data_IF_667854366900
#
_entry.id   IF_667854366900
#
_cell.length_a   1.000
_cell.length_b   1.000
_cell.length_c   1.000
_cell.angle_alpha   90.00
_cell.angle_beta   90.00
_cell.angle_gamma   90.00
#
_symmetry.space_group_name_H-M   'P 1'
#
loop_
_entity.id
_entity.type
_entity.pdbx_description
1 polymer ?
#
# COMPACT_ATOMS: atom_id res chain seq x y z
N UNK A 1 -34.07 -12.68 -32.43
CA UNK A 1 -33.26 -12.68 -30.68
C UNK A 1 -32.98 -11.11 -30.52
N UNK A 2 -33.74 -10.55 -29.12
CA UNK A 2 -33.33 -9.58 -29.35
C UNK A 2 -32.21 -9.61 -28.50
N UNK A 3 -30.92 -9.15 -28.10
CA UNK A 3 -29.77 -9.28 -27.12
C UNK A 3 -29.75 -7.49 -26.82
N UNK A 4 -30.20 -7.29 -25.29
CA UNK A 4 -29.85 -5.90 -24.65
C UNK A 4 -28.56 -6.09 -24.15
N UNK A 5 -27.18 -5.06 -24.56
CA UNK A 5 -26.38 -4.84 -24.57
C UNK A 5 -26.80 -3.99 -22.85
N UNK A 6 -26.27 -4.32 -21.65
CA UNK A 6 -25.90 -2.85 -20.75
C UNK A 6 -24.83 -1.89 -21.40
N UNK A 7 -24.84 -0.66 -20.46
CA UNK A 7 -24.15 0.19 -21.22
C UNK A 7 -22.53 -0.30 -20.91
N UNK A 8 -21.96 -0.50 -21.73
CA UNK A 8 -20.11 -1.11 -22.20
C UNK A 8 -19.47 -2.00 -23.21
N UNK A 9 -18.63 -1.01 -23.66
CA UNK A 9 -18.09 -1.31 -24.78
C UNK A 9 -17.32 -2.50 -25.10
N UNK A 10 -18.36 -4.12 -25.05
CA UNK A 10 -18.05 -5.10 -25.19
C UNK A 10 -16.65 -5.50 -26.35
N UNK A 11 -16.13 -7.14 -25.44
CA UNK A 11 -14.98 -7.15 -26.47
C UNK A 11 -15.61 -7.23 -28.62
N UNK A 12 -16.47 -7.61 -28.78
CA UNK A 12 -16.71 -7.92 -30.06
C UNK A 12 -16.50 -6.38 -30.64
N UNK A 13 -17.05 -5.04 -29.57
CA UNK A 13 -16.63 -3.98 -29.99
C UNK A 13 -15.36 -3.44 -30.24
N UNK A 14 -14.40 -3.83 -29.24
CA UNK A 14 -13.06 -3.57 -29.67
C UNK A 14 -12.26 -3.76 -30.51
N UNK A 15 -12.84 -5.71 -30.93
CA UNK A 15 -12.26 -5.94 -32.14
C UNK A 15 -12.73 -4.85 -33.44
N UNK A 16 -13.73 -4.78 -33.52
CA UNK A 16 -14.68 -4.40 -34.96
C UNK A 16 -13.89 -2.75 -35.40
N UNK A 17 -13.85 -1.88 -34.14
CA UNK A 17 -14.00 -0.65 -33.84
C UNK A 17 -12.11 0.03 -33.20
N UNK A 18 -12.05 -1.20 -32.67
CA UNK A 18 -10.72 -0.85 -32.24
C UNK A 18 -9.19 -0.89 -32.71
N UNK A 19 -9.08 -2.24 -32.80
CA UNK A 19 -7.95 -2.63 -32.98
C UNK A 19 -7.62 -2.53 -34.43
N UNK A 20 -8.81 -2.33 -35.61
CA UNK A 20 -8.13 -1.68 -36.79
C UNK A 20 -7.77 -0.58 -37.16
N UNK A 21 -7.80 0.37 -35.90
CA UNK A 21 -7.01 1.97 -35.63
C UNK A 21 -6.15 1.93 -34.54
N UNK A 22 -5.98 0.82 -33.76
CA UNK A 22 -4.51 0.80 -32.93
C UNK A 22 -3.69 0.18 -33.23
N UNK A 23 -2.25 1.09 -32.49
CA UNK A 23 -1.01 0.44 -32.97
C UNK A 23 -0.75 0.01 -31.54
N UNK A 24 0.11 -1.47 -31.03
CA UNK A 24 0.92 -1.92 -29.99
C UNK A 24 1.99 -1.50 -30.13
N UNK A 25 2.63 -0.49 -29.39
CA UNK A 25 4.04 -0.14 -29.58
C UNK A 25 4.13 -0.95 -28.16
N UNK A 26 5.59 -1.68 -28.20
CA UNK A 26 6.43 -1.84 -26.77
C UNK A 26 7.21 -0.98 -26.68
N UNK A 27 7.73 -0.79 -25.28
CA UNK A 27 8.61 -0.09 -24.96
C UNK A 27 10.26 -0.36 -25.82
N UNK A 28 10.77 -1.60 -26.13
CA UNK A 28 11.31 -1.59 -26.95
C UNK A 28 11.10 -1.18 -28.17
N UNK A 29 10.25 -1.33 -29.05
CA UNK A 29 9.98 -0.61 -30.15
C UNK A 29 10.00 1.04 -30.50
N UNK A 30 9.80 1.59 -29.25
CA UNK A 30 10.55 3.00 -29.22
C UNK A 30 11.85 2.97 -29.17
N UNK A 31 12.74 2.80 -30.12
CA UNK A 31 13.95 3.25 -30.22
C UNK A 31 14.91 3.34 -29.12
N UNK A 32 15.50 2.43 -28.64
CA UNK A 32 16.03 2.27 -26.94
C UNK A 32 17.45 3.32 -26.39
N UNK A 33 17.25 4.80 -27.09
CA UNK A 33 17.67 5.54 -27.08
C UNK A 33 16.77 6.90 -26.96
N UNK A 34 15.42 6.87 -27.54
CA UNK A 34 14.42 7.56 -27.54
C UNK A 34 13.99 8.77 -26.05
N UNK A 35 14.37 7.53 -25.14
CA UNK A 35 13.90 8.43 -23.71
C UNK A 35 15.54 8.89 -22.80
N UNK A 36 15.45 10.00 -22.48
CA UNK A 36 16.91 10.35 -21.58
C UNK A 36 16.79 9.00 -20.44
N UNK A 37 18.27 9.09 -20.00
CA UNK A 37 19.00 8.04 -19.37
C UNK A 37 17.91 8.09 -18.18
N UNK A 38 17.75 6.99 -17.49
CA UNK A 38 17.20 6.83 -15.88
C UNK A 38 18.14 6.52 -14.95
N UNK A 39 17.90 7.74 -13.93
CA UNK A 39 18.96 7.34 -12.74
C UNK A 39 18.05 7.38 -11.55
N UNK A 40 18.56 6.55 -10.94
CA UNK A 40 17.74 6.10 -9.85
C UNK A 40 18.77 6.46 -8.51
N UNK A 41 18.31 7.12 -7.53
CA UNK A 41 18.94 7.67 -7.10
C UNK A 41 18.63 7.51 -5.46
N UNK A 42 19.14 6.79 -4.13
CA UNK A 42 18.40 6.68 -3.09
C UNK A 42 18.68 7.49 -2.24
N UNK A 43 17.66 8.24 -1.30
CA UNK A 43 17.93 9.59 -0.70
C UNK A 43 17.38 9.36 0.98
N UNK A 44 18.06 8.43 1.78
CA UNK A 44 17.27 8.19 3.10
C UNK A 44 16.72 9.54 3.75
N UNK A 45 15.57 9.79 3.87
CA UNK A 45 14.96 10.65 4.58
C UNK A 45 14.51 10.38 6.28
N UNK A 46 14.50 11.11 7.43
CA UNK A 46 14.37 10.38 8.89
C UNK A 46 13.42 10.86 8.99
N UNK A 47 12.84 10.24 9.85
CA UNK A 47 11.69 10.52 10.63
C UNK A 47 11.53 11.55 11.20
N UNK A 48 10.10 12.61 11.40
CA UNK A 48 10.14 13.50 12.07
C UNK A 48 10.39 12.77 13.63
N UNK A 49 10.85 13.71 14.63
CA UNK A 49 10.31 13.33 16.09
C UNK A 49 9.17 12.83 16.19
N UNK A 50 8.23 13.40 16.23
CA UNK A 50 6.52 12.67 16.40
C UNK A 50 6.05 11.54 15.63
N UNK A 51 6.50 11.22 14.05
CA UNK A 51 6.46 10.34 13.88
C UNK A 51 7.41 9.31 14.02
N UNK A 52 8.35 9.12 14.81
CA UNK A 52 9.25 8.12 15.68
C UNK A 52 8.85 8.25 16.67
N UNK A 53 8.32 9.45 17.13
CA UNK A 53 7.83 8.72 18.57
C UNK A 53 6.12 7.77 18.53
N UNK A 54 5.92 8.34 17.78
CA UNK A 54 4.30 7.58 17.35
C UNK A 54 4.51 5.84 16.91
N UNK A 55 5.50 5.73 16.13
CA UNK A 55 6.32 4.45 15.28
C UNK A 55 6.88 3.67 16.91
N UNK A 56 7.58 4.45 17.86
CA UNK A 56 7.98 3.62 18.86
C UNK A 56 7.00 3.31 19.95
N UNK A 57 6.32 4.15 19.98
CA UNK A 57 4.93 3.68 20.44
C UNK A 57 4.21 2.00 20.14
N UNK A 58 3.83 2.74 19.01
CA UNK A 58 3.09 1.34 18.04
C UNK A 58 4.06 -0.33 17.92
N UNK A 59 5.31 0.39 17.97
CA UNK A 59 6.14 -1.04 17.65
C UNK A 59 5.88 -1.60 19.33
N UNK A 60 6.64 -0.87 20.26
CA UNK A 60 6.34 -1.54 21.60
C UNK A 60 5.12 -2.07 21.97
N UNK A 61 3.72 -1.33 21.95
CA UNK A 61 2.87 -1.95 22.16
C UNK A 61 2.63 -3.58 21.79
N UNK A 62 2.83 -3.27 20.09
CA UNK A 62 2.20 -4.64 18.96
C UNK A 62 2.94 -5.72 19.77
N UNK A 63 4.81 -5.24 19.83
CA UNK A 63 5.50 -6.29 20.68
C UNK A 63 5.46 -6.72 21.79
N UNK A 64 4.54 -6.37 22.55
CA UNK A 64 4.16 -7.04 24.00
C UNK A 64 3.56 -7.93 23.71
N UNK A 65 2.01 -7.25 22.68
CA UNK A 65 1.16 -8.18 22.41
C UNK A 65 1.48 -9.53 21.56
N UNK A 66 1.82 -9.45 20.81
CA UNK A 66 2.68 -10.82 20.25
C UNK A 66 3.70 -11.35 21.32
N UNK A 67 4.14 -10.89 21.76
CA UNK A 67 5.02 -11.44 22.85
C UNK A 67 4.15 -12.34 23.87
N UNK A 68 3.10 -12.00 24.26
CA UNK A 68 2.03 -12.73 25.06
C UNK A 68 1.40 -14.07 24.45
N UNK A 69 0.90 -13.07 23.22
CA UNK A 69 0.52 -14.44 22.24
C UNK A 69 1.25 -15.55 21.82
N UNK A 70 2.51 -15.77 21.55
CA UNK A 70 3.24 -16.27 21.28
C UNK A 70 3.69 -17.24 22.38
N UNK A 71 3.60 -16.43 23.87
CA UNK A 71 3.99 -17.85 25.07
C UNK A 71 3.03 -18.46 24.98
N UNK A 72 1.59 -17.86 24.28
CA UNK A 72 0.36 -18.99 24.79
C UNK A 72 0.44 -20.00 23.55
N UNK A 73 1.69 -20.14 22.63
CA UNK A 73 1.83 -20.27 21.30
C UNK A 73 0.44 -19.83 20.08
N UNK A 74 0.14 -18.99 19.96
CA UNK A 74 -0.99 -18.38 19.21
C UNK A 74 0.21 -17.40 18.51
N UNK A 75 0.19 -17.64 17.13
CA UNK A 75 0.59 -17.17 16.16
C UNK A 75 0.05 -16.32 14.94
N UNK A 76 -1.40 -16.00 15.90
CA UNK A 76 -2.28 -15.49 14.76
C UNK A 76 -2.11 -13.72 14.48
N UNK A 77 -1.31 -13.11 15.64
CA UNK A 77 -0.74 -11.34 16.14
C UNK A 77 0.40 -11.28 15.04
N UNK A 78 1.04 -12.43 14.45
CA UNK A 78 2.79 -12.34 13.40
C UNK A 78 2.23 -11.48 12.37
N UNK A 79 1.56 -12.08 11.41
CA UNK A 79 1.26 -11.69 10.66
C UNK A 79 0.53 -9.94 10.37
N UNK A 80 -0.18 -9.53 11.45
CA UNK A 80 -1.19 -8.31 11.56
C UNK A 80 0.53 -7.11 12.22
N UNK A 81 1.23 -7.81 12.84
CA UNK A 81 1.87 -6.99 13.61
C UNK A 81 2.94 -6.37 12.69
N UNK A 82 3.42 -7.49 11.65
CA UNK A 82 4.45 -7.07 10.89
C UNK A 82 3.79 -6.32 10.07
N UNK A 83 2.93 -6.72 9.16
CA UNK A 83 2.28 -5.83 8.31
C UNK A 83 2.30 -4.22 8.66
N UNK A 84 2.06 -3.94 9.94
CA UNK A 84 1.58 -2.74 10.49
C UNK A 84 3.22 -1.77 10.55
N UNK A 85 3.53 -3.07 11.23
CA UNK A 85 4.86 -1.99 11.75
C UNK A 85 5.99 -1.58 9.99
N UNK A 86 5.44 -2.78 9.05
CA UNK A 86 6.09 -2.36 7.57
C UNK A 86 5.65 -1.01 6.83
N UNK A 87 4.36 -1.02 6.93
CA UNK A 87 3.13 -0.14 6.58
C UNK A 87 2.85 1.09 6.96
N UNK A 88 3.43 1.72 8.38
CA UNK A 88 2.51 2.48 9.30
C UNK A 88 3.49 3.57 9.01
N UNK A 89 5.02 3.08 8.65
CA UNK A 89 5.97 5.12 8.07
C UNK A 89 5.53 5.56 7.02
N UNK A 90 5.10 4.70 6.26
CA UNK A 90 4.38 5.34 4.54
C UNK A 90 3.14 5.69 4.60
N UNK A 91 2.11 5.39 5.68
CA UNK A 91 1.11 5.50 5.57
C UNK A 91 0.63 6.41 7.03
N UNK A 92 1.31 6.90 8.00
CA UNK A 92 0.57 7.67 8.71
C UNK A 92 0.59 8.91 7.99
N UNK A 93 -0.29 9.31 7.26
CA UNK A 93 -1.33 10.63 6.85
C UNK A 93 -2.95 9.59 7.11
N UNK A 94 -3.02 8.81 7.27
CA UNK A 94 -4.45 7.60 7.61
C UNK A 94 -4.28 7.17 9.41
N UNK A 95 -5.48 7.52 10.16
CA UNK A 95 -5.30 7.01 11.17
C UNK A 95 -5.35 5.55 11.27
N UNK A 96 -4.46 5.03 11.91
CA UNK A 96 -4.33 3.53 12.41
C UNK A 96 -5.29 2.81 13.24
N UNK A 97 -6.16 1.41 12.63
CA UNK A 97 -6.59 0.69 13.87
C UNK A 97 -6.21 -0.43 13.82
N UNK A 98 -5.38 -0.54 14.35
CA UNK A 98 -4.92 -2.20 14.57
C UNK A 98 -5.75 -3.07 15.83
N UNK A 99 -6.41 -4.42 15.21
CA UNK A 99 -7.20 -5.32 15.74
C UNK A 99 -6.69 -6.08 15.46
N UNK A 100 -7.16 -7.28 16.46
CA UNK A 100 -6.72 -8.60 16.75
C UNK A 100 -7.97 -9.63 15.45
N UNK A 101 -7.14 -10.09 14.78
CA UNK A 101 -7.63 -10.90 13.41
C UNK A 101 -9.00 -11.92 14.17
N UNK A 102 -8.46 -12.50 15.32
CA UNK A 102 -10.32 -13.13 16.00
C UNK A 102 -10.85 -12.45 16.50
N UNK A 103 -10.56 -11.74 17.90
CA UNK A 103 -11.50 -11.40 18.83
C UNK A 103 -12.03 -10.31 18.32
N UNK A 104 -11.53 -9.37 17.54
CA UNK A 104 -11.68 -8.38 16.90
C UNK A 104 -11.48 -6.88 17.76
N UNK A 105 -10.88 -7.67 18.86
CA UNK A 105 -9.92 -6.27 19.76
C UNK A 105 -8.94 -5.40 19.25
N UNK A 106 -9.01 -4.20 19.56
CA UNK A 106 -8.67 -2.84 18.91
C UNK A 106 -7.08 -3.42 20.05
N UNK A 107 -6.18 -3.11 19.39
CA UNK A 107 -4.40 -3.75 19.88
C UNK A 107 -4.37 -1.91 20.29
N UNK A 108 -3.77 -1.48 19.04
CA UNK A 108 -3.39 -0.02 19.25
C UNK A 108 -3.83 1.05 18.60
N UNK A 109 -4.22 2.44 18.31
CA UNK A 109 -4.84 3.01 17.41
C UNK A 109 -3.48 4.14 17.69
N UNK A 110 -3.68 5.13 16.68
CA UNK A 110 -2.65 5.83 16.20
C UNK A 110 -3.00 6.97 14.86
N UNK A 111 -3.40 7.76 15.72
CA UNK A 111 -3.91 9.13 14.95
C UNK A 111 -3.33 9.25 13.50
N UNK A 112 -3.68 9.79 12.38
CA UNK A 112 -2.85 11.17 11.69
C UNK A 112 -1.73 11.82 12.00
N UNK A 113 -0.60 11.58 11.71
CA UNK A 113 0.42 12.73 11.79
C UNK A 113 0.67 13.66 10.91
N UNK A 114 0.37 13.08 9.47
CA UNK A 114 0.50 14.00 8.48
C UNK A 114 -0.74 14.33 7.91
N UNK A 115 -1.04 15.78 7.28
CA UNK A 115 -1.81 16.02 6.35
C UNK A 115 -1.94 14.99 4.66
N UNK A 116 -3.11 14.54 4.22
CA UNK A 116 -3.06 13.71 2.81
C UNK A 116 -2.00 14.38 1.72
N UNK A 117 -2.15 15.57 1.81
CA UNK A 117 -0.65 16.23 1.26
C UNK A 117 0.16 16.48 1.54
N UNK A 118 0.69 16.53 2.57
CA UNK A 118 2.00 16.51 2.98
C UNK A 118 3.67 15.85 2.71
N UNK A 119 4.40 16.67 2.09
CA UNK A 119 5.17 15.41 1.72
C UNK A 119 6.10 14.81 3.05
N UNK A 120 5.73 13.41 2.82
CA UNK A 120 6.06 12.42 3.59
C UNK A 120 7.42 12.01 3.50
N UNK A 121 8.69 11.15 4.63
CA UNK A 121 9.21 10.35 3.74
C UNK A 121 8.66 8.82 3.33
N UNK A 122 9.38 8.80 2.24
CA UNK A 122 9.24 7.75 1.40
C UNK A 122 10.54 6.68 1.25
#
# INVERSE_FOLDING_TARGET
MRTVKAPGFGPKGIHRFVLPFTVFLKLKDIGGNVLPGYREEFIDVPMSPDQEAAHLKLAQTLTIELRQALARRDTTLLGVVLNVLLAWPDCCFRPEVVKHPRSRDTLAFVPSIFEEDELMPK
#
